data_IF_644043024649
#
_entry.id   IF_644043024649
#
_cell.length_a   1.000
_cell.length_b   1.000
_cell.length_c   1.000
_cell.angle_alpha   90.00
_cell.angle_beta   90.00
_cell.angle_gamma   90.00
#
_symmetry.space_group_name_H-M   'P 1'
#
loop_
_entity.id
_entity.type
_entity.pdbx_description
1 polymer ?
#
# COMPACT_ATOMS: atom_id res chain seq x y z
N UNK A 1 -69.27 5.14 -38.06
CA UNK A 1 -69.55 5.44 -36.65
C UNK A 1 -69.30 4.35 -35.67
N UNK A 2 -68.60 4.68 -34.81
CA UNK A 2 -67.79 3.56 -33.74
C UNK A 2 -68.66 3.87 -32.39
N UNK A 3 -69.54 3.54 -31.95
CA UNK A 3 -69.74 3.97 -30.17
C UNK A 3 -69.18 4.77 -29.31
N UNK A 4 -69.28 5.32 -28.48
CA UNK A 4 -68.72 5.95 -27.43
C UNK A 4 -68.56 4.96 -26.32
N UNK A 5 -67.28 4.91 -25.72
CA UNK A 5 -66.92 3.90 -24.48
C UNK A 5 -67.60 4.75 -23.91
N UNK A 6 -68.37 3.54 -22.71
CA UNK A 6 -69.36 3.94 -21.09
C UNK A 6 -67.96 4.32 -20.69
N UNK A 7 -68.32 5.70 -19.93
CA UNK A 7 -67.16 6.02 -18.73
C UNK A 7 -67.35 5.60 -17.86
N UNK A 8 -68.30 5.21 -16.75
CA UNK A 8 -68.86 5.22 -15.45
C UNK A 8 -69.59 3.58 -15.64
N UNK A 9 -68.97 2.81 -15.46
CA UNK A 9 -69.50 1.34 -14.90
C UNK A 9 -69.34 1.75 -13.39
N UNK A 10 -70.69 1.81 -12.90
CA UNK A 10 -70.66 1.63 -11.12
C UNK A 10 -70.45 0.13 -11.01
N UNK A 11 -69.76 0.56 -9.74
CA UNK A 11 -69.36 -1.36 -9.01
C UNK A 11 -68.23 -1.78 -9.49
N UNK A 12 -66.74 -1.18 -9.70
CA UNK A 12 -65.27 -1.53 -10.26
C UNK A 12 -65.09 -1.85 -8.70
N UNK A 13 -64.29 -1.95 -7.86
CA UNK A 13 -63.62 -2.47 -6.75
C UNK A 13 -62.15 -0.86 -7.05
N UNK A 14 -62.37 -0.57 -6.24
CA UNK A 14 -61.11 0.52 -6.43
C UNK A 14 -59.56 -0.06 -6.77
N UNK A 15 -58.86 -0.38 -7.66
CA UNK A 15 -57.68 -0.86 -8.10
C UNK A 15 -56.86 -0.22 -6.70
N UNK A 16 -56.59 -1.71 -6.30
CA UNK A 16 -54.98 -0.84 -5.27
C UNK A 16 -54.19 -0.34 -5.21
N UNK A 17 -53.95 0.52 -4.82
CA UNK A 17 -52.69 1.98 -5.61
C UNK A 17 -51.22 0.74 -5.52
N UNK A 18 -50.54 1.63 -7.08
CA UNK A 18 -49.15 0.83 -6.64
C UNK A 18 -48.78 0.70 -5.68
N UNK A 19 -48.12 -0.04 -4.68
CA UNK A 19 -47.32 -0.10 -3.67
C UNK A 19 -46.45 0.90 -3.88
N UNK A 20 -46.24 1.79 -3.13
CA UNK A 20 -44.89 2.45 -3.33
C UNK A 20 -43.36 1.33 -2.89
N UNK A 21 -42.77 1.26 -3.71
CA UNK A 21 -41.84 0.55 -3.46
C UNK A 21 -40.56 1.38 -2.99
N UNK A 22 -40.46 1.31 -1.46
CA UNK A 22 -39.29 1.74 -0.77
C UNK A 22 -38.41 1.39 -1.78
N UNK A 23 -37.12 2.40 -1.84
CA UNK A 23 -35.84 3.00 -2.66
C UNK A 23 -35.05 1.84 -1.69
N UNK A 24 -34.96 0.83 -1.63
CA UNK A 24 -33.63 -0.23 -1.60
C UNK A 24 -32.35 0.32 -1.98
N UNK A 25 -31.20 0.72 -1.28
CA UNK A 25 -30.18 0.89 -1.20
C UNK A 25 -29.00 -0.03 -1.82
N UNK A 26 -29.42 -0.25 -2.97
CA UNK A 26 -28.57 -1.25 -3.80
C UNK A 26 -27.16 -0.82 -4.02
N UNK A 27 -26.22 -1.46 -3.45
CA UNK A 27 -24.78 -0.72 -3.06
C UNK A 27 -24.43 -0.91 -5.03
N UNK A 28 -23.95 0.13 -5.26
CA UNK A 28 -23.41 0.20 -6.72
C UNK A 28 -22.59 -0.62 -7.36
N UNK A 29 -21.80 -1.23 -5.93
CA UNK A 29 -21.15 -2.20 -6.46
C UNK A 29 -22.04 -3.83 -6.86
N UNK A 30 -23.10 -3.43 -6.62
CA UNK A 30 -23.65 -4.86 -7.16
C UNK A 30 -24.16 -4.80 -8.70
N UNK A 31 -24.21 -3.35 -9.41
CA UNK A 31 -24.33 -3.15 -10.38
C UNK A 31 -23.25 -3.10 -11.18
N UNK A 32 -22.20 -3.19 -10.91
CA UNK A 32 -21.17 -2.84 -11.80
C UNK A 32 -20.69 -4.34 -11.87
N UNK A 33 -20.31 -4.83 -13.15
CA UNK A 33 -19.88 -6.25 -13.76
C UNK A 33 -18.36 -6.76 -13.04
N UNK A 34 -18.15 -7.65 -12.33
CA UNK A 34 -16.62 -7.93 -12.08
C UNK A 34 -15.67 -7.92 -13.00
N UNK A 35 -15.03 -6.82 -13.56
CA UNK A 35 -13.60 -6.83 -14.70
C UNK A 35 -12.37 -7.59 -14.06
N UNK A 36 -12.01 -8.33 -14.98
CA UNK A 36 -10.65 -8.75 -14.68
C UNK A 36 -9.68 -7.90 -15.44
N UNK A 37 -8.39 -7.70 -14.08
CA UNK A 37 -7.37 -6.67 -14.73
C UNK A 37 -6.21 -7.33 -14.86
N UNK A 38 -5.58 -8.18 -16.11
CA UNK A 38 -4.77 -9.53 -15.80
C UNK A 38 -3.46 -8.62 -15.74
N UNK A 39 -3.52 -7.34 -16.46
CA UNK A 39 -1.78 -6.70 -16.48
C UNK A 39 -1.35 -6.17 -15.51
N UNK A 40 -2.47 -5.86 -14.84
CA UNK A 40 -2.28 -5.37 -13.19
C UNK A 40 -2.18 -6.20 -12.28
N UNK A 41 -2.61 -7.46 -12.34
CA UNK A 41 -2.35 -8.91 -12.13
C UNK A 41 -0.86 -8.82 -12.56
N UNK A 42 -0.55 -9.56 -12.91
CA UNK A 42 0.91 -9.59 -13.44
C UNK A 42 2.28 -8.35 -13.36
N UNK A 43 1.74 -7.23 -13.39
CA UNK A 43 2.81 -6.20 -12.50
C UNK A 43 3.02 -6.25 -10.98
N UNK A 44 1.57 -6.38 -10.70
CA UNK A 44 1.99 -7.13 -9.03
C UNK A 44 2.86 -7.95 -8.71
N UNK A 45 2.47 -8.82 -9.30
CA UNK A 45 2.89 -10.38 -9.11
C UNK A 45 4.69 -10.44 -9.53
N UNK A 46 4.99 -9.49 -10.11
CA UNK A 46 6.33 -9.24 -11.11
C UNK A 46 6.98 -8.69 -9.70
N UNK A 47 6.35 -7.13 -9.70
CA UNK A 47 6.93 -6.49 -7.90
C UNK A 47 7.49 -7.58 -6.58
N UNK A 48 5.98 -8.81 -6.70
CA UNK A 48 6.05 -9.50 -5.68
C UNK A 48 7.28 -10.41 -5.81
N UNK A 49 7.19 -10.58 -6.41
CA UNK A 49 8.45 -12.03 -6.69
C UNK A 49 9.98 -11.25 -7.04
N UNK A 50 10.23 -10.03 -7.18
CA UNK A 50 11.65 -9.22 -7.45
C UNK A 50 11.34 -8.69 -5.67
N UNK A 51 10.55 -8.75 -4.69
CA UNK A 51 10.41 -8.16 -3.65
C UNK A 51 10.97 -9.34 -2.79
N UNK A 52 10.67 -10.68 -3.28
CA UNK A 52 10.54 -11.76 -2.50
C UNK A 52 12.91 -11.98 -3.22
N UNK A 53 12.52 -12.15 -4.52
CA UNK A 53 14.09 -12.43 -4.75
C UNK A 53 15.45 -11.60 -4.10
N UNK A 54 14.88 -10.63 -3.94
CA UNK A 54 15.95 -9.53 -3.32
C UNK A 54 15.58 -9.76 -1.26
N UNK A 55 14.70 -10.73 -0.87
CA UNK A 55 15.11 -11.02 0.47
C UNK A 55 15.33 -12.31 0.58
N UNK A 56 15.30 -13.36 0.03
CA UNK A 56 16.31 -14.49 -0.15
C UNK A 56 17.38 -14.34 -1.07
N UNK A 57 17.87 -13.22 -1.68
CA UNK A 57 19.19 -13.66 -1.70
C UNK A 57 20.20 -12.64 -0.40
N UNK A 58 19.06 -11.39 -0.01
CA UNK A 58 19.30 -10.83 1.24
C UNK A 58 20.13 -12.43 2.62
N UNK A 59 19.57 -12.99 2.57
CA UNK A 59 19.04 -14.04 3.35
C UNK A 59 20.12 -15.20 3.41
N UNK A 60 20.66 -15.77 1.52
CA UNK A 60 21.79 -16.26 1.05
C UNK A 60 23.05 -16.34 1.03
N UNK A 61 22.86 -14.67 1.21
CA UNK A 61 24.37 -14.07 1.05
C UNK A 61 25.22 -13.69 3.06
N UNK A 62 24.56 -13.52 3.49
CA UNK A 62 24.77 -13.31 5.11
C UNK A 62 24.09 -14.35 6.53
N UNK A 63 23.88 -13.52 7.29
CA UNK A 63 22.98 -14.13 8.29
C UNK A 63 21.83 -14.78 8.27
N UNK A 64 20.65 -15.36 7.88
CA UNK A 64 19.24 -14.99 7.78
C UNK A 64 18.52 -14.67 8.57
N UNK A 65 18.91 -14.58 10.06
CA UNK A 65 18.28 -13.95 11.24
C UNK A 65 18.47 -13.06 11.62
N UNK A 66 19.71 -12.34 11.04
CA UNK A 66 19.98 -10.67 10.73
C UNK A 66 19.28 -9.79 9.74
N UNK A 67 19.36 -10.95 8.52
CA UNK A 67 18.25 -10.69 6.95
C UNK A 67 17.19 -9.67 7.43
N UNK A 68 16.59 -10.82 7.87
CA UNK A 68 15.15 -10.95 8.52
C UNK A 68 14.80 -9.79 9.97
N UNK A 69 15.49 -9.64 10.54
CA UNK A 69 15.27 -8.68 11.39
C UNK A 69 15.99 -7.13 10.63
N UNK A 70 16.38 -6.70 9.66
CA UNK A 70 16.36 -5.43 8.93
C UNK A 70 14.63 -5.35 8.38
N UNK A 71 14.39 -3.99 8.52
CA UNK A 71 13.15 -3.52 8.10
C UNK A 71 13.04 -3.30 6.99
N UNK A 72 13.64 -3.55 5.60
CA UNK A 72 13.84 -2.94 4.88
C UNK A 72 13.07 -4.35 4.13
N UNK A 73 13.90 -5.87 4.75
CA UNK A 73 13.55 -7.00 3.89
C UNK A 73 12.04 -7.65 5.13
N UNK A 74 11.80 -6.99 6.26
CA UNK A 74 10.24 -7.03 6.51
C UNK A 74 9.13 -6.21 5.69
N UNK A 75 9.73 -4.97 5.87
CA UNK A 75 8.87 -4.19 4.47
C UNK A 75 8.45 -4.99 3.62
N UNK A 76 9.28 -5.32 2.66
CA UNK A 76 9.38 -5.85 1.42
C UNK A 76 8.59 -7.49 1.20
N UNK A 77 8.79 -8.14 2.31
CA UNK A 77 7.94 -9.53 2.58
C UNK A 77 6.41 -8.80 2.60
N UNK A 78 6.29 -7.91 3.76
CA UNK A 78 5.06 -7.14 4.00
C UNK A 78 3.91 -6.91 2.48
N UNK A 79 4.89 -6.17 1.73
CA UNK A 79 4.50 -5.72 0.47
C UNK A 79 4.36 -6.57 -0.79
N UNK A 80 5.46 -7.89 -0.42
CA UNK A 80 5.13 -8.84 -1.77
C UNK A 80 3.75 -9.74 -1.47
N UNK A 81 3.28 -10.08 0.33
CA UNK A 81 2.59 -11.21 0.67
C UNK A 81 1.26 -10.11 -0.11
N UNK A 82 1.54 -8.51 0.27
CA UNK A 82 0.00 -7.16 -0.20
C UNK A 82 -0.38 -7.47 -1.80
N UNK A 83 1.16 -7.48 -2.19
CA UNK A 83 0.57 -7.46 -4.03
C UNK A 83 0.33 -8.89 -4.92
N UNK A 84 0.72 -9.94 -3.94
CA UNK A 84 0.68 -11.20 -4.47
C UNK A 84 -0.48 -11.45 -4.18
N UNK A 85 -1.58 -10.66 -2.94
CA UNK A 85 -3.25 -10.99 -2.89
C UNK A 85 -3.64 -10.06 -3.72
N UNK A 86 -3.12 -8.59 -3.96
CA UNK A 86 -3.59 -8.34 -5.16
C UNK A 86 -3.80 -8.30 -6.44
N UNK A 87 -2.61 -9.11 -6.85
CA UNK A 87 -3.16 -9.73 -7.94
C UNK A 87 -3.67 -10.60 -7.92
N UNK A 88 -3.87 -11.70 -6.96
CA UNK A 88 -4.90 -12.84 -7.05
C UNK A 88 -6.08 -12.00 -7.54
N UNK A 89 -6.38 -11.14 -6.56
CA UNK A 89 -7.74 -10.51 -6.39
C UNK A 89 -8.03 -10.03 -7.99
N UNK A 90 -7.10 -9.35 -8.57
CA UNK A 90 -6.93 -8.64 -9.75
C UNK A 90 -7.62 -9.65 -10.51
N UNK A 91 -6.63 -10.78 -10.81
CA UNK A 91 -7.25 -11.89 -11.59
C UNK A 91 -8.32 -12.78 -11.51
N UNK A 92 -9.08 -12.63 -10.12
CA UNK A 92 -10.26 -13.46 -10.11
C UNK A 92 -11.23 -12.65 -10.09
N UNK A 93 -10.90 -11.20 -10.65
CA UNK A 93 -12.06 -9.90 -10.66
C UNK A 93 -12.67 -9.59 -9.35
N UNK A 94 -11.71 -9.86 -7.45
CA UNK A 94 -12.80 -9.73 -6.21
C UNK A 94 -12.03 -8.26 -6.31
N UNK A 95 -13.08 -8.15 -5.17
CA UNK A 95 -13.21 -6.59 -4.56
C UNK A 95 -11.69 -6.33 -4.31
N UNK A 96 -10.80 -5.06 -4.60
CA UNK A 96 -9.46 -4.83 -4.52
C UNK A 96 -9.09 -4.45 -2.63
N UNK A 97 -7.93 -4.73 -2.54
CA UNK A 97 -7.60 -4.51 -1.04
C UNK A 97 -7.84 -3.55 -0.35
N UNK A 98 -7.92 -3.13 0.99
CA UNK A 98 -8.42 -2.18 1.50
C UNK A 98 -7.04 -1.12 1.20
N UNK A 99 -7.36 0.25 0.85
CA UNK A 99 -6.44 1.19 0.37
C UNK A 99 -5.66 1.65 1.79
N UNK A 100 -6.10 1.48 2.96
CA UNK A 100 -5.52 1.37 3.92
C UNK A 100 -4.27 0.23 4.04
N UNK A 101 -4.03 -1.10 3.97
CA UNK A 101 -3.32 -1.78 3.58
C UNK A 101 -2.23 -1.73 2.72
N UNK A 102 -2.47 -1.42 1.27
CA UNK A 102 -1.85 -1.26 -0.01
C UNK A 102 -0.73 0.10 0.65
N UNK A 103 -1.59 1.28 0.90
CA UNK A 103 -1.22 2.26 1.56
C UNK A 103 0.38 2.16 2.55
N UNK A 104 0.08 1.19 3.53
CA UNK A 104 1.13 0.80 4.45
C UNK A 104 2.36 0.61 4.32
N UNK A 105 1.78 -0.37 3.01
CA UNK A 105 2.70 -1.43 2.53
C UNK A 105 3.83 -0.68 1.83
N UNK A 106 3.16 0.31 1.15
CA UNK A 106 4.03 1.64 0.18
C UNK A 106 5.09 2.24 0.82
N UNK A 107 4.19 3.04 2.17
CA UNK A 107 4.99 3.48 2.94
C UNK A 107 6.14 3.40 3.46
N UNK A 108 6.04 1.79 4.14
CA UNK A 108 6.75 1.12 4.72
C UNK A 108 8.40 1.02 3.72
N UNK A 109 7.93 0.65 2.22
CA UNK A 109 9.33 0.11 1.47
C UNK A 109 9.66 1.60 1.01
N UNK A 110 9.15 2.82 0.78
CA UNK A 110 9.00 4.04 0.71
C UNK A 110 10.28 4.40 1.29
N UNK A 111 9.94 4.33 2.56
CA UNK A 111 10.61 4.72 4.08
C UNK A 111 11.99 3.88 4.16
N UNK A 112 11.82 2.49 3.92
CA UNK A 112 13.51 1.77 3.72
C UNK A 112 14.20 2.18 2.46
N UNK A 113 13.63 2.30 1.34
CA UNK A 113 14.69 2.91 0.51
C UNK A 113 15.13 4.51 0.85
N UNK A 114 14.32 5.40 1.03
CA UNK A 114 14.98 6.66 1.19
C UNK A 114 15.90 6.90 2.56
N UNK A 115 15.50 5.99 3.75
CA UNK A 115 16.51 6.15 4.72
C UNK A 115 17.66 5.39 4.33
N UNK A 116 17.74 4.23 3.20
CA UNK A 116 18.82 3.77 2.32
C UNK A 116 19.58 4.75 1.75
N UNK A 117 18.63 5.41 1.13
CA UNK A 117 19.45 6.78 -0.48
C UNK A 117 19.71 8.44 0.34
N UNK A 118 19.15 8.47 2.02
CA UNK A 118 19.43 9.46 2.51
C UNK A 118 20.54 9.53 3.82
N UNK A 119 20.61 8.18 4.30
CA UNK A 119 21.97 8.67 5.35
C UNK A 119 22.77 8.16 4.79
N UNK A 120 23.98 9.33 5.13
CA UNK A 120 25.67 8.99 4.70
C UNK A 120 25.90 7.36 4.34
N UNK A 121 26.44 7.04 3.06
CA UNK A 121 27.27 5.56 3.24
C UNK A 121 27.88 4.72 4.13
N UNK A 122 28.89 6.11 5.19
CA UNK A 122 29.83 5.96 6.38
C UNK A 122 29.40 5.07 7.78
N UNK A 123 27.83 5.39 8.08
CA UNK A 123 26.73 4.78 8.15
C UNK A 123 26.37 3.40 8.33
N UNK A 124 26.49 3.03 6.43
CA UNK A 124 25.97 1.98 6.26
C UNK A 124 26.62 0.54 6.27
N UNK A 125 28.38 0.57 6.59
CA UNK A 125 29.11 -0.19 5.89
C UNK A 125 29.08 -0.89 4.48
N UNK A 126 30.31 -1.73 4.10
CA UNK A 126 29.80 -1.94 2.89
C UNK A 126 29.11 -3.25 2.18
N UNK A 127 27.95 -3.97 2.52
CA UNK A 127 26.83 -4.64 3.14
C UNK A 127 26.22 -4.57 4.46
N UNK A 128 24.75 -3.20 4.79
CA UNK A 128 24.62 -3.34 6.13
C UNK A 128 23.38 -4.55 6.13
N UNK A 129 23.44 -5.18 5.23
CA UNK A 129 21.89 -6.05 5.10
C UNK A 129 23.15 -7.65 5.43
N UNK A 130 23.92 -7.95 4.58
CA UNK A 130 24.59 -9.21 4.77
C UNK A 130 25.92 -9.48 6.08
N UNK A 131 26.33 -8.37 6.17
CA UNK A 131 27.33 -8.19 7.01
C UNK A 131 28.82 -8.76 7.01
N UNK A 132 29.11 -9.42 5.40
CA UNK A 132 29.80 -9.93 4.98
C UNK A 132 30.79 -9.14 3.47
N UNK A 133 31.70 -9.67 3.09
CA UNK A 133 32.12 -9.15 1.68
C UNK A 133 31.33 -9.15 0.70
N UNK A 134 31.71 -7.99 -0.07
CA UNK A 134 30.52 -7.59 -1.47
C UNK A 134 30.79 -8.03 -2.48
N UNK A 135 30.15 -9.29 -2.57
CA UNK A 135 29.43 -10.06 -3.51
C UNK A 135 28.50 -9.51 -4.83
N UNK A 136 28.83 -9.32 -5.86
CA UNK A 136 28.20 -8.98 -6.62
C UNK A 136 26.61 -9.35 -6.42
N UNK A 137 26.10 -10.30 -5.94
CA UNK A 137 25.32 -10.71 -5.65
C UNK A 137 24.28 -9.75 -4.44
N UNK A 138 25.33 -9.39 -3.20
CA UNK A 138 24.88 -8.56 -2.47
C UNK A 138 24.44 -7.31 -2.50
N UNK A 139 25.26 -6.62 -3.60
CA UNK A 139 25.17 -5.83 -4.54
C UNK A 139 23.28 -5.72 -5.33
N UNK A 140 23.20 -6.38 -6.13
CA UNK A 140 22.18 -6.70 -6.77
C UNK A 140 20.63 -6.73 -5.71
N UNK A 141 20.57 -7.37 -4.06
CA UNK A 141 19.72 -7.72 -3.52
C UNK A 141 19.51 -6.27 -2.91
N UNK A 142 20.57 -5.67 -2.59
CA UNK A 142 20.54 -3.77 -1.84
C UNK A 142 19.67 -3.41 -2.96
N UNK A 143 20.38 -3.60 -4.13
CA UNK A 143 19.64 -2.62 -5.21
C UNK A 143 18.47 -3.04 -5.02
N UNK A 144 17.46 -4.12 -6.03
CA UNK A 144 16.61 -4.64 -5.54
C UNK A 144 15.48 -4.47 -4.61
N UNK A 145 15.69 -4.07 -3.52
CA UNK A 145 14.94 -3.97 -1.92
C UNK A 145 14.96 -2.47 -1.79
N UNK A 146 15.98 -1.48 -2.34
CA UNK A 146 16.38 -0.37 -1.94
C UNK A 146 15.79 0.48 -3.19
N UNK A 147 15.27 -0.02 -4.07
CA UNK A 147 15.44 0.72 -5.11
C UNK A 147 14.53 0.43 -6.01
N UNK A 148 14.40 -0.86 -6.79
CA UNK A 148 13.74 -1.32 -7.63
C UNK A 148 12.41 -1.70 -7.00
N UNK A 149 11.98 -1.99 -6.15
CA UNK A 149 10.62 -2.54 -5.65
C UNK A 149 9.95 -1.03 -5.12
N UNK A 150 10.65 -0.31 -4.44
CA UNK A 150 10.11 0.81 -3.86
C UNK A 150 9.78 1.45 -5.11
N UNK A 151 10.17 1.47 -5.97
CA UNK A 151 9.87 2.62 -7.27
C UNK A 151 8.98 1.66 -8.27
N UNK A 152 8.92 0.52 -8.11
CA UNK A 152 7.75 -0.30 -8.73
C UNK A 152 6.42 -0.35 -7.85
N UNK A 153 6.55 -0.48 -6.94
CA UNK A 153 5.25 0.26 -5.44
C UNK A 153 4.70 1.05 -6.11
N UNK A 154 6.15 2.23 -5.97
CA UNK A 154 5.46 3.45 -5.99
C UNK A 154 4.24 3.51 -7.71
N UNK A 155 4.57 3.18 -8.39
CA UNK A 155 4.41 2.74 -9.87
C UNK A 155 2.83 2.16 -10.11
N UNK A 156 3.11 0.82 -9.55
CA UNK A 156 1.53 0.38 -8.92
C UNK A 156 0.36 1.23 -8.27
N UNK A 157 0.86 1.86 -7.44
CA UNK A 157 0.32 3.03 -6.90
C UNK A 157 -0.25 4.12 -7.69
N UNK A 158 0.61 4.70 -8.49
CA UNK A 158 0.72 5.53 -9.63
C UNK A 158 -0.73 5.57 -10.47
N UNK A 159 -0.67 4.14 -10.99
CA UNK A 159 -0.67 3.83 -12.23
C UNK A 159 -1.90 2.97 -12.23
N UNK A 160 -2.03 2.18 -11.37
CA UNK A 160 -2.80 0.69 -11.33
C UNK A 160 -3.90 0.75 -9.99
N UNK A 161 -3.70 2.04 -8.92
CA UNK A 161 -4.85 1.72 -7.91
C UNK A 161 -5.70 3.36 -7.97
N UNK A 162 -6.82 3.29 -7.71
CA UNK A 162 -7.91 3.97 -7.81
C UNK A 162 -7.98 5.70 -7.15
N UNK A 163 -7.16 6.47 -7.13
CA UNK A 163 -7.22 7.51 -6.49
C UNK A 163 -8.62 7.73 -5.16
N UNK A 164 -7.64 8.77 -4.03
CA UNK A 164 -8.98 8.92 -3.15
C UNK A 164 -9.58 8.15 -2.54
N UNK A 165 -9.01 7.19 -2.20
CA UNK A 165 -9.00 5.92 -0.78
C UNK A 165 -8.43 5.97 0.25
N UNK A 166 -7.04 6.56 0.38
CA UNK A 166 -6.47 6.85 1.51
C UNK A 166 -7.08 8.02 2.26
N UNK A 167 -6.41 7.61 3.92
CA UNK A 167 -6.97 8.74 4.90
C UNK A 167 -6.55 9.11 5.76
N UNK A 168 -6.26 10.64 6.12
CA UNK A 168 -5.45 11.03 7.05
C UNK A 168 -5.72 9.81 8.40
N UNK A 169 -6.42 9.33 8.51
CA UNK A 169 -7.29 8.98 9.60
C UNK A 169 -6.52 7.59 9.61
N UNK A 170 -5.68 6.84 8.48
CA UNK A 170 -4.66 5.56 8.67
C UNK A 170 -3.92 5.99 8.65
N UNK A 171 -3.37 7.15 9.09
CA UNK A 171 -1.75 7.20 8.44
C UNK A 171 -0.98 7.44 10.37
N UNK A 172 -2.66 7.42 11.45
CA UNK A 172 -1.93 6.69 12.69
C UNK A 172 -1.53 5.52 12.57
N UNK A 173 -2.15 4.41 12.63
CA UNK A 173 -2.08 2.87 12.50
C UNK A 173 -0.90 2.82 11.72
N UNK A 174 -0.18 3.40 10.33
CA UNK A 174 0.47 3.18 10.16
C UNK A 174 1.90 3.56 10.36
N UNK A 175 2.08 4.54 11.30
CA UNK A 175 3.24 5.26 12.16
C UNK A 175 3.66 3.87 13.56
N UNK A 176 2.32 3.44 13.55
CA UNK A 176 2.74 2.14 14.92
C UNK A 176 3.85 1.44 14.30
N UNK A 177 3.82 0.62 13.23
CA UNK A 177 4.48 0.14 13.19
C UNK A 177 6.50 0.60 12.54
N UNK A 178 6.74 1.48 12.07
CA UNK A 178 7.93 2.01 12.29
C UNK A 178 8.30 2.34 13.72
N UNK A 179 7.46 3.21 14.58
CA UNK A 179 7.87 3.32 15.32
C UNK A 179 7.96 2.61 16.53
N UNK A 180 7.26 1.20 16.16
CA UNK A 180 7.76 -0.11 17.25
C UNK A 180 8.92 -0.71 16.65
N UNK A 181 9.61 -0.39 15.46
CA UNK A 181 10.53 -1.26 14.95
C UNK A 181 11.81 0.28 15.13
N UNK A 182 11.38 1.36 15.42
CA UNK A 182 12.60 2.14 15.79
C UNK A 182 12.78 1.59 17.58
N UNK A 183 11.85 1.78 18.03
CA UNK A 183 11.81 0.97 19.70
C UNK A 183 12.59 0.22 19.79
N UNK A 184 11.99 -1.04 19.13
CA UNK A 184 12.88 -2.44 18.97
C UNK A 184 14.79 -1.93 18.68
N UNK A 185 14.80 -1.14 17.60
CA UNK A 185 16.37 -0.74 17.23
C UNK A 185 16.74 -0.65 18.23
N UNK A 186 16.33 0.59 18.76
CA UNK A 186 17.08 1.15 20.41
C UNK A 186 17.30 0.11 21.28
N UNK A 187 16.18 -0.29 21.29
CA UNK A 187 16.23 -1.44 22.78
C UNK A 187 16.92 -2.54 22.30
N UNK A 188 17.73 -3.52 20.77
CA UNK A 188 18.04 -3.92 20.48
C UNK A 188 19.52 -3.50 20.71
N UNK A 189 20.02 -2.06 20.68
CA UNK A 189 21.33 -1.07 20.45
C UNK A 189 21.47 -1.56 22.10
N UNK A 190 20.67 -0.94 22.68
CA UNK A 190 21.35 -0.90 24.36
C UNK A 190 21.39 -2.19 25.04
N UNK A 191 20.94 -3.29 24.70
CA UNK A 191 21.15 -4.69 25.14
C UNK A 191 22.38 -5.49 24.94
N UNK A 192 22.71 -5.20 23.81
CA UNK A 192 23.97 -5.82 22.68
C UNK A 192 24.96 -5.33 22.72
N UNK A 193 24.99 -3.91 23.47
CA UNK A 193 26.03 -2.92 23.57
C UNK A 193 26.99 -3.40 24.32
N UNK A 194 26.33 -4.26 25.92
CA UNK A 194 26.28 -4.34 27.14
C UNK A 194 27.25 -5.83 27.18
N UNK A 195 27.58 -6.55 26.41
CA UNK A 195 27.76 -7.64 26.71
C UNK A 195 28.53 -8.99 25.31
N UNK A 196 28.32 -8.65 24.28
CA UNK A 196 28.42 -9.41 23.03
C UNK A 196 29.06 -8.86 21.92
N UNK A 197 30.75 -9.60 21.00
CA UNK A 197 30.90 -8.68 19.60
C UNK A 197 29.72 -8.75 18.68
N UNK A 198 28.51 -8.66 19.08
CA UNK A 198 27.18 -8.58 18.01
C UNK A 198 27.63 -6.64 17.11
N UNK A 199 28.00 -6.62 16.07
CA UNK A 199 27.52 -5.73 15.34
C UNK A 199 26.74 -5.07 15.64
N UNK A 200 26.56 -3.78 15.55
CA UNK A 200 25.40 -2.85 15.59
C UNK A 200 24.21 -2.98 14.09
N UNK A 201 22.98 -3.36 14.40
CA UNK A 201 22.32 -3.27 13.42
C UNK A 201 22.42 -1.99 12.32
N UNK A 202 22.41 -1.29 12.68
CA UNK A 202 22.44 0.37 12.07
C UNK A 202 23.37 1.19 12.68
N UNK A 203 24.74 1.36 12.18
CA UNK A 203 25.86 1.74 12.80
C UNK A 203 25.39 3.71 13.02
N UNK A 204 24.26 3.93 12.69
CA UNK A 204 23.68 5.57 12.75
C UNK A 204 22.89 5.72 14.50
N UNK A 205 22.38 4.33 14.71
CA UNK A 205 22.13 4.37 16.48
C UNK A 205 23.08 3.67 17.15
N UNK A 206 24.31 4.03 16.75
CA UNK A 206 24.99 3.26 17.68
C UNK A 206 25.86 4.35 18.68
N UNK A 207 25.02 4.50 19.92
CA UNK A 207 24.75 4.84 21.13
C UNK A 207 26.97 5.32 21.49
N UNK A 208 26.91 4.42 21.31
CA UNK A 208 28.86 3.83 21.85
C UNK A 208 29.33 4.99 21.00
N UNK A 209 29.20 5.04 19.43
CA UNK A 209 30.13 6.17 18.70
C UNK A 209 29.41 7.39 18.49
N UNK A 210 28.34 7.72 18.60
CA UNK A 210 27.52 9.03 18.18
C UNK A 210 26.84 9.98 19.68
N UNK A 211 26.84 8.57 20.79
CA UNK A 211 26.36 9.33 22.20
C UNK A 211 24.82 9.26 21.93
N UNK A 212 24.01 9.61 22.98
CA UNK A 212 22.57 9.15 23.21
C UNK A 212 22.02 10.48 22.57
N UNK A 213 22.77 11.94 22.39
CA UNK A 213 21.88 13.07 22.09
C UNK A 213 22.13 13.02 20.38
N UNK A 214 23.04 12.78 19.87
CA UNK A 214 22.31 12.38 18.36
C UNK A 214 21.84 11.16 17.87
N UNK A 215 21.29 9.88 18.66
CA UNK A 215 20.77 8.82 17.84
C UNK A 215 19.12 9.29 18.52
N UNK A 216 19.21 9.77 19.43
CA UNK A 216 17.47 10.55 19.66
C UNK A 216 17.60 11.35 18.61
N UNK A 217 18.23 12.06 17.86
CA UNK A 217 18.00 13.48 17.10
C UNK A 217 17.66 12.63 15.88
N UNK A 218 18.60 11.74 15.08
CA UNK A 218 18.18 10.64 14.28
C UNK A 218 16.75 9.83 14.04
N UNK A 219 16.81 9.49 15.29
CA UNK A 219 15.01 8.86 15.65
C UNK A 219 14.43 10.08 15.47
N UNK A 220 14.33 11.09 16.01
CA UNK A 220 12.99 12.34 15.99
C UNK A 220 13.10 12.37 14.10
N UNK A 221 14.41 12.28 13.80
CA UNK A 221 14.17 13.13 12.08
C UNK A 221 13.94 12.07 11.51
N UNK A 222 14.29 10.49 11.52
CA UNK A 222 13.31 9.59 11.01
C UNK A 222 12.23 9.40 11.39
N UNK A 223 10.95 9.84 12.43
CA UNK A 223 10.19 9.82 12.81
C UNK A 223 9.41 10.51 12.11
N UNK A 224 9.88 12.02 11.84
CA UNK A 224 9.14 13.28 11.39
C UNK A 224 9.29 12.79 9.74
N UNK A 225 10.56 12.47 9.30
CA UNK A 225 10.36 12.36 7.34
C UNK A 225 9.14 11.53 6.86
N UNK A 226 9.45 10.21 8.14
CA UNK A 226 8.18 9.19 7.99
C UNK A 226 6.96 10.00 7.57
N UNK A 227 6.53 10.11 9.32
CA UNK A 227 5.04 10.88 9.22
C UNK A 227 5.13 11.96 7.58
N UNK A 228 5.98 12.95 7.55
CA UNK A 228 5.69 14.13 6.36
C UNK A 228 5.88 13.33 4.89
N UNK A 229 6.30 11.71 4.60
CA UNK A 229 6.01 11.39 4.07
C UNK A 229 4.33 10.12 3.56
N UNK A 230 3.85 9.89 4.88
CA UNK A 230 2.29 9.38 5.25
C UNK A 230 1.62 10.86 4.70
N UNK A 231 1.61 11.91 5.06
CA UNK A 231 0.89 13.06 4.90
C UNK A 231 0.66 13.20 3.16
N UNK A 232 2.33 13.30 2.38
CA UNK A 232 2.84 13.31 1.54
C UNK A 232 1.80 12.40 0.18
N UNK A 233 1.83 11.17 0.59
CA UNK A 233 0.85 10.08 -0.09
C UNK A 233 -0.70 10.53 -0.10
N UNK A 234 -1.01 10.74 0.95
CA UNK A 234 -2.20 10.75 1.43
C UNK A 234 -2.78 12.23 0.85
N UNK A 235 -1.40 13.51 0.61
CA UNK A 235 -2.36 14.35 -0.29
C UNK A 235 -2.13 14.30 -1.56
N UNK A 236 -0.99 13.42 -2.30
CA UNK A 236 -0.86 13.06 -3.85
C UNK A 236 -2.39 12.20 -4.02
N UNK A 237 -2.95 11.15 -3.07
CA UNK A 237 -3.83 10.35 -3.43
C UNK A 237 -4.81 11.10 -3.83
N UNK A 238 -5.21 12.54 -2.85
CA UNK A 238 -6.38 13.10 -3.63
C UNK A 238 -6.06 13.97 -4.78
N UNK A 239 -5.20 14.50 -4.43
CA UNK A 239 -4.58 15.54 -5.66
C UNK A 239 -4.81 14.42 -7.50
N UNK A 240 -4.31 13.71 -7.62
CA UNK A 240 -4.84 12.58 -8.42
C UNK A 240 -6.28 12.79 -9.26
N UNK A 241 -5.76 12.94 -10.62
CA UNK A 241 -7.41 13.02 -11.42
C UNK A 241 -8.20 12.04 -10.98
N UNK A 242 -9.24 11.92 -10.62
CA UNK A 242 -9.74 10.30 -10.64
C UNK A 242 -10.64 10.10 -12.26
N UNK A 243 -9.77 9.27 -12.69
CA UNK A 243 -10.46 8.88 -14.28
C UNK A 243 -11.74 8.72 -14.16
N UNK A 244 -12.71 9.91 -13.89
CA UNK A 244 -13.73 9.51 -14.53
C UNK A 244 -14.33 8.96 -15.90
N UNK A 245 -14.71 7.51 -15.85
CA UNK A 245 -15.28 7.05 -16.99
C UNK A 245 -16.20 8.03 -17.81
N UNK A 246 -16.22 8.58 -18.55
CA UNK A 246 -16.89 9.93 -18.85
C UNK A 246 -18.12 8.97 -19.29
N UNK A 247 -19.17 8.93 -18.33
CA UNK A 247 -20.69 7.99 -18.25
C UNK A 247 -20.51 8.69 -19.99
N UNK A 248 -21.16 7.68 -20.68
CA UNK A 248 -22.11 7.91 -22.14
C UNK A 248 -23.35 8.63 -21.54
N UNK A 249 -23.86 9.64 -21.92
CA UNK A 249 -25.07 9.72 -21.65
C UNK A 249 -25.87 9.15 -22.47
N UNK A 250 -26.17 8.12 -21.75
CA UNK A 250 -27.18 7.19 -22.45
C UNK A 250 -28.60 8.27 -22.51
N UNK A 251 -28.91 8.48 -23.70
CA UNK A 251 -29.85 9.32 -24.32
C UNK A 251 -31.44 8.93 -23.97
N UNK A 252 -31.72 8.22 -23.00
CA UNK A 252 -32.95 7.50 -22.46
C UNK A 252 -33.31 8.66 -21.84
N UNK A 253 -33.83 9.81 -22.21
CA UNK A 253 -34.80 11.19 -21.44
C UNK A 253 -35.87 9.69 -21.48
N UNK A 254 -37.05 9.36 -20.09
CA UNK A 254 -37.97 8.75 -20.01
C UNK A 254 -38.77 10.15 -20.57
N UNK A 255 -39.51 10.16 -21.71
CA UNK A 255 -40.29 11.29 -21.70
C UNK A 255 -41.59 10.63 -20.41
N UNK A 256 -42.45 11.60 -19.96
CA UNK A 256 -43.54 11.12 -19.36
C UNK A 256 -44.49 10.82 -20.35
N UNK A 257 -45.19 9.90 -20.41
CA UNK A 257 -46.48 9.06 -21.08
C UNK A 257 -47.57 10.45 -21.61
N UNK A 258 -47.15 10.72 -23.13
CA UNK A 258 -48.44 12.02 -23.26
C UNK A 258 -49.57 11.57 -23.19
N UNK A 259 -50.53 11.56 -22.03
CA UNK A 259 -52.21 11.36 -21.75
C UNK A 259 -52.93 12.27 -22.51
#
# INVERSE_FOLDING_TARGET
>A
MTAPIPRDIPDLPAVPGMPKLLSSPVPAAAVVAPARRPLAAAFRLLTALLAVTGGTIACLQGDPSRALSHFTVQSNILLALALALAARRAWTARRPLPAALTGATLLYVLVAGLVHHLLPADAAGPSSLTGGATTGWSSAADHILHTATPIAAALDWLLLTTPGHLRLRQAVPWLLYPLAYLAFSLAHNEIFATGTAARPLYPFLDTARHGYRSVLGNALLLGLATYALAVLLVALDHLRPTPSPRRPKTGFRLQPPVG
#
